data_IF_051589649262
#
_entry.id   IF_051589649262
#
_cell.length_a   1.000
_cell.length_b   1.000
_cell.length_c   1.000
_cell.angle_alpha   90.00
_cell.angle_beta   90.00
_cell.angle_gamma   90.00
#
_symmetry.space_group_name_H-M   'P 1'
#
loop_
_entity.id
_entity.type
_entity.pdbx_description
1 polymer ?
#
# COMPACT_ATOMS: atom_id res chain seq x y z
N UNK A 1 -1.24 20.05 15.61
CA UNK A 1 -1.66 18.38 15.52
C UNK A 1 -1.03 18.30 14.14
N UNK A 2 -0.51 16.96 14.09
CA UNK A 2 0.34 16.35 13.09
C UNK A 2 -0.34 16.53 12.03
N UNK A 3 -0.26 16.79 10.28
CA UNK A 3 -0.41 16.80 9.82
C UNK A 3 -0.98 15.50 8.89
N UNK A 4 -2.03 15.10 9.03
CA UNK A 4 -2.48 13.69 8.40
C UNK A 4 -2.72 14.00 7.01
N UNK A 5 -1.93 13.14 6.34
CA UNK A 5 -1.87 13.02 4.90
C UNK A 5 -2.40 11.18 4.35
N UNK A 6 -3.15 11.64 4.36
CA UNK A 6 -4.15 10.24 3.84
C UNK A 6 -3.68 9.63 2.70
N UNK A 7 -2.65 8.38 2.67
CA UNK A 7 -1.86 8.18 1.64
C UNK A 7 -2.10 6.81 1.22
N UNK A 8 -2.33 6.07 -0.19
CA UNK A 8 -2.30 4.59 -0.65
C UNK A 8 -1.17 4.29 -1.37
N UNK A 9 -0.41 3.58 -1.07
CA UNK A 9 0.39 2.81 -2.05
C UNK A 9 0.85 2.17 -1.96
N UNK A 10 1.33 1.07 -3.16
CA UNK A 10 1.35 0.15 -3.83
C UNK A 10 3.31 -0.59 -4.11
N UNK A 11 3.22 -1.53 -3.47
CA UNK A 11 4.66 -1.73 -3.64
C UNK A 11 5.08 -3.16 -3.84
N UNK A 12 6.09 -3.63 -4.30
CA UNK A 12 6.48 -5.25 -5.16
C UNK A 12 8.33 -5.24 -4.11
N UNK A 13 7.89 -6.44 -3.68
CA UNK A 13 9.05 -7.13 -3.35
C UNK A 13 9.59 -7.94 -4.23
N UNK A 14 10.59 -7.28 -5.02
CA UNK A 14 11.32 -8.00 -6.04
C UNK A 14 12.55 -9.08 -5.67
N UNK A 15 13.26 -8.90 -4.55
CA UNK A 15 14.06 -10.07 -4.18
C UNK A 15 13.17 -11.25 -3.50
N UNK A 16 11.32 -11.23 -3.25
CA UNK A 16 11.16 -12.32 -2.71
C UNK A 16 9.99 -12.93 -3.90
N UNK A 17 10.77 -14.35 -4.28
CA UNK A 17 9.72 -15.02 -5.23
C UNK A 17 8.88 -15.70 -4.76
N UNK A 18 8.75 -15.73 -3.17
CA UNK A 18 7.10 -16.08 -2.83
C UNK A 18 6.22 -14.76 -2.69
N UNK A 19 6.23 -13.52 -3.26
CA UNK A 19 5.88 -12.62 -3.65
C UNK A 19 5.99 -12.17 -5.04
N UNK A 20 6.65 -12.83 -6.13
CA UNK A 20 6.59 -12.76 -7.20
C UNK A 20 5.30 -12.51 -8.10
N UNK A 21 4.98 -11.86 -8.75
CA UNK A 21 3.39 -10.82 -9.18
C UNK A 21 2.67 -11.05 -8.13
N UNK A 22 2.70 -10.59 -7.26
CA UNK A 22 1.70 -9.82 -6.29
C UNK A 22 2.23 -8.31 -5.71
N UNK A 23 1.32 -7.60 -6.16
CA UNK A 23 1.58 -6.12 -5.16
C UNK A 23 0.92 -5.82 -3.87
N UNK A 24 1.84 -5.35 -2.90
CA UNK A 24 1.47 -5.11 -2.07
C UNK A 24 0.66 -3.46 -1.68
N UNK A 25 -0.96 -3.99 -1.23
CA UNK A 25 -1.44 -2.19 -1.30
C UNK A 25 -1.42 -2.12 0.38
N UNK A 26 -1.27 -0.46 0.72
CA UNK A 26 -1.10 -0.18 2.16
C UNK A 26 -1.49 1.32 2.11
N UNK A 27 -2.32 1.52 3.57
CA UNK A 27 -2.69 2.86 3.76
C UNK A 27 -2.08 3.27 4.67
N UNK A 28 -1.37 5.00 4.96
CA UNK A 28 -0.97 5.48 5.72
C UNK A 28 -1.54 6.55 6.09
N UNK A 29 -1.31 7.44 7.39
CA UNK A 29 -1.80 9.24 7.74
C UNK A 29 -0.42 9.31 7.22
N UNK A 30 0.31 8.82 7.56
CA UNK A 30 2.14 9.79 8.22
C UNK A 30 2.36 9.86 6.47
N UNK A 31 3.00 11.03 6.17
CA UNK A 31 3.84 11.58 5.14
C UNK A 31 4.90 10.67 4.41
N UNK A 32 5.43 10.10 5.32
CA UNK A 32 6.66 9.21 4.95
C UNK A 32 6.14 7.64 4.73
N UNK A 33 5.57 7.43 3.29
CA UNK A 33 5.25 6.12 3.49
C UNK A 33 6.21 4.97 3.20
N UNK A 34 7.72 5.23 2.92
CA UNK A 34 8.93 4.61 3.18
C UNK A 34 9.24 4.35 3.87
N UNK A 35 9.54 4.91 4.83
CA UNK A 35 9.72 4.68 6.70
C UNK A 35 8.45 3.65 6.56
N UNK A 36 7.29 3.67 6.84
CA UNK A 36 5.83 2.61 7.07
C UNK A 36 6.44 1.09 6.44
N UNK A 37 6.94 1.44 5.46
CA UNK A 37 7.49 0.02 4.26
C UNK A 37 8.26 -0.33 5.07
N UNK A 38 9.16 0.31 5.64
CA UNK A 38 10.86 -0.15 6.56
C UNK A 38 10.17 -0.36 7.79
N UNK A 39 9.20 -0.24 8.49
CA UNK A 39 8.98 -0.40 9.32
C UNK A 39 8.41 -1.88 9.25
N UNK A 40 7.44 -2.15 8.24
CA UNK A 40 6.46 -3.16 7.88
C UNK A 40 7.11 -4.23 7.78
N UNK A 41 8.43 -3.82 7.16
CA UNK A 41 9.59 -5.12 6.50
C UNK A 41 10.59 -6.00 7.58
N UNK A 42 10.58 -5.20 9.39
CA UNK A 42 11.40 -5.34 9.78
C UNK A 42 12.81 -5.59 9.93
N UNK A 43 12.90 -4.49 9.40
CA UNK A 43 14.46 -3.68 8.83
C UNK A 43 15.21 -5.10 8.28
N UNK A 44 14.84 -6.49 7.59
CA UNK A 44 14.69 -6.86 6.88
C UNK A 44 15.51 -6.28 5.65
N UNK A 45 16.53 -6.33 5.06
CA UNK A 45 17.16 -5.62 4.42
C UNK A 45 16.61 -6.27 2.28
N UNK A 46 15.28 -6.38 2.65
CA UNK A 46 14.64 -6.60 1.32
C UNK A 46 14.05 -5.38 0.43
N UNK A 47 14.58 -5.51 -0.52
CA UNK A 47 14.47 -4.37 -1.37
C UNK A 47 12.80 -4.36 -1.55
N UNK A 48 12.47 -3.26 -1.59
CA UNK A 48 10.65 -3.09 -2.07
C UNK A 48 11.30 -1.77 -3.22
N UNK A 49 10.00 -1.88 -4.07
CA UNK A 49 9.81 -1.15 -5.36
C UNK A 49 8.65 -0.73 -5.00
N UNK A 50 8.33 0.86 -4.74
CA UNK A 50 6.83 1.13 -4.90
C UNK A 50 6.88 1.38 -6.28
N UNK A 51 5.49 1.14 -6.32
CA UNK A 51 4.79 1.07 -7.92
C UNK A 51 4.12 2.46 -7.94
N UNK A 52 3.30 2.88 -6.92
CA UNK A 52 2.33 3.40 -7.19
C UNK A 52 2.45 4.52 -5.31
N UNK A 53 2.10 5.70 -5.54
CA UNK A 53 2.05 6.47 -4.05
C UNK A 53 1.05 7.66 -4.19
N UNK A 54 -0.17 7.65 -3.77
CA UNK A 54 -1.21 8.31 -3.98
C UNK A 54 -2.19 9.14 -3.17
N UNK A 55 -2.74 10.20 -3.19
CA UNK A 55 -3.47 10.98 -2.04
C UNK A 55 -4.65 10.29 -2.14
N UNK A 56 -5.13 9.54 -0.69
CA UNK A 56 -6.29 8.81 -0.71
C UNK A 56 -7.50 9.50 -0.22
N UNK A 57 -7.53 11.21 0.05
CA UNK A 57 -8.34 12.12 0.36
C UNK A 57 -8.97 12.42 -1.21
N UNK A 58 -10.56 12.20 -0.82
CA UNK A 58 -11.20 12.18 -1.72
C UNK A 58 -12.08 13.85 -2.17
N UNK A 59 -12.57 13.89 -3.01
CA UNK A 59 -12.71 15.31 -3.18
C UNK A 59 -13.84 15.85 -2.38
N UNK A 60 -14.93 14.89 -1.75
CA UNK A 60 -15.58 15.45 -0.81
C UNK A 60 -15.40 15.39 0.73
N UNK A 61 -14.33 15.33 1.04
CA UNK A 61 -13.51 15.63 2.05
C UNK A 61 -13.07 14.52 2.70
N UNK A 62 -13.74 13.17 2.45
CA UNK A 62 -13.61 11.59 2.79
C UNK A 62 -12.36 11.15 2.31
N UNK A 63 -11.64 9.82 2.94
CA UNK A 63 -10.62 9.40 3.35
C UNK A 63 -11.11 8.15 2.27
N UNK A 64 -10.22 7.28 1.60
CA UNK A 64 -10.49 5.29 1.34
C UNK A 64 -9.01 5.15 1.95
N UNK A 65 -9.46 3.67 2.28
CA UNK A 65 -8.47 2.87 2.42
C UNK A 65 -8.09 1.85 1.79
N UNK A 66 -6.89 1.11 1.60
CA UNK A 66 -6.05 0.00 1.03
C UNK A 66 -7.47 -1.31 0.97
N UNK A 67 -8.26 -1.24 2.43
CA UNK A 67 -9.45 -1.80 2.10
C UNK A 67 -10.32 -2.09 1.09
N UNK A 68 -10.85 -0.44 0.73
CA UNK A 68 -11.96 -0.07 -0.27
C UNK A 68 -11.19 -0.11 -1.61
N UNK A 69 -9.96 -0.37 -1.59
CA UNK A 69 -8.65 -0.82 -3.67
C UNK A 69 -9.06 -2.31 -3.05
N UNK A 70 -9.16 -3.20 -2.32
CA UNK A 70 -9.20 -4.65 -2.21
C UNK A 70 -10.24 -4.79 -2.34
N UNK A 71 -11.40 -4.08 -2.18
CA UNK A 71 -12.78 -4.48 -2.49
C UNK A 71 -13.23 -4.48 -3.69
N UNK A 72 -12.18 -3.19 -4.54
CA UNK A 72 -12.66 -2.43 -6.14
C UNK A 72 -12.08 -3.85 -6.78
N UNK A 73 -10.68 -4.26 -6.15
CA UNK A 73 -9.70 -5.33 -7.27
C UNK A 73 -10.54 -6.65 -7.00
N UNK A 74 -10.86 -7.15 -6.22
CA UNK A 74 -11.59 -7.91 -5.88
C UNK A 74 -12.69 -8.21 -6.97
N UNK A 75 -13.65 -6.55 -7.26
CA UNK A 75 -14.75 -6.89 -8.10
C UNK A 75 -14.39 -6.38 -9.40
N UNK A 76 -12.92 -6.13 -9.54
CA UNK A 76 -12.40 -6.34 -10.89
C UNK A 76 -11.89 -7.86 -11.20
N UNK A 77 -11.95 -8.83 -10.52
CA UNK A 77 -11.04 -10.12 -10.74
C UNK A 77 -9.93 -10.45 -10.27
N UNK A 78 -9.75 -9.19 -9.61
CA UNK A 78 -7.84 -9.95 -9.19
C UNK A 78 -8.08 -10.76 -7.76
N UNK A 79 -7.28 -11.61 -7.84
CA UNK A 79 -6.58 -12.40 -6.33
C UNK A 79 -6.23 -11.82 -5.29
N UNK A 80 -6.68 -11.62 -4.46
CA UNK A 80 -5.44 -11.37 -2.98
C UNK A 80 -5.02 -13.23 -2.17
N UNK A 81 -3.89 -12.63 -2.32
CA UNK A 81 -3.02 -13.52 -1.58
C UNK A 81 -3.88 -14.00 0.15
N UNK A 82 -3.79 -15.00 0.16
CA UNK A 82 -5.17 -15.54 1.32
C UNK A 82 -6.18 -15.34 1.26
N UNK A 83 -7.33 -15.36 0.38
CA UNK A 83 -8.49 -15.02 0.43
C UNK A 83 -9.89 -15.95 0.27
#
# INVERSE_FOLDING_TARGET
RPAVVPTVYGYVLPDLKDHDGYIKIGYTDRKETETRIREQLHTAAINFKILFKESAMRSDGTCFTDKDVHRLLKRKGFLQLNA
#
